data_IF_267223210260
#
_entry.id   IF_267223210260
#
_cell.length_a   1.000
_cell.length_b   1.000
_cell.length_c   1.000
_cell.angle_alpha   90.00
_cell.angle_beta   90.00
_cell.angle_gamma   90.00
#
_symmetry.space_group_name_H-M   'P 1'
#
loop_
_entity.id
_entity.type
_entity.pdbx_description
1 polymer ?
#
# COMPACT_ATOMS: atom_id res chain seq x y z
N UNK A 1 55.77 -63.44 -33.22
CA UNK A 1 56.04 -62.30 -33.07
C UNK A 1 54.75 -61.12 -34.26
N UNK A 2 53.59 -61.06 -33.11
CA UNK A 2 52.95 -60.02 -33.88
C UNK A 2 52.29 -58.41 -33.71
N UNK A 3 52.37 -57.71 -34.69
CA UNK A 3 53.11 -56.45 -34.40
C UNK A 3 51.30 -56.01 -34.37
N UNK A 4 50.77 -55.36 -33.23
CA UNK A 4 49.94 -54.80 -32.72
C UNK A 4 49.73 -53.22 -33.60
N UNK A 5 49.38 -53.28 -34.67
CA UNK A 5 49.15 -52.06 -35.08
C UNK A 5 47.92 -50.97 -34.48
N UNK A 6 48.05 -50.43 -33.35
CA UNK A 6 47.36 -49.64 -32.82
C UNK A 6 46.61 -48.24 -34.10
N UNK A 7 45.51 -48.54 -34.44
CA UNK A 7 45.29 -47.41 -35.09
C UNK A 7 44.31 -46.19 -34.60
N UNK A 8 44.95 -45.49 -34.07
CA UNK A 8 45.27 -44.20 -34.04
C UNK A 8 44.39 -43.85 -34.67
N UNK A 9 42.84 -43.52 -34.96
CA UNK A 9 41.99 -42.89 -35.56
C UNK A 9 41.41 -41.59 -34.80
N UNK A 10 41.49 -40.56 -35.75
CA UNK A 10 41.39 -39.22 -35.45
C UNK A 10 40.07 -39.12 -34.97
N UNK A 11 39.68 -39.03 -33.78
CA UNK A 11 38.80 -38.85 -32.95
C UNK A 11 38.94 -37.26 -32.20
N UNK A 12 39.89 -36.35 -32.57
CA UNK A 12 39.95 -34.76 -32.30
C UNK A 12 38.99 -33.99 -32.66
N UNK A 13 38.23 -34.23 -34.09
CA UNK A 13 37.03 -33.56 -34.49
C UNK A 13 35.86 -33.97 -34.02
N UNK A 14 35.55 -34.97 -32.99
CA UNK A 14 34.11 -35.14 -32.90
C UNK A 14 33.99 -35.07 -31.09
N UNK A 15 35.45 -34.97 -30.79
CA UNK A 15 35.50 -34.44 -29.18
C UNK A 15 35.39 -32.88 -28.85
N UNK A 16 35.88 -32.04 -29.95
CA UNK A 16 35.51 -30.69 -30.08
C UNK A 16 34.21 -30.10 -30.41
N UNK A 17 33.57 -31.05 -31.11
CA UNK A 17 32.09 -30.81 -31.63
C UNK A 17 31.06 -30.77 -30.01
N UNK A 18 31.49 -32.54 -29.77
CA UNK A 18 30.29 -32.44 -28.58
C UNK A 18 31.01 -31.71 -27.40
N UNK A 19 31.88 -31.46 -27.03
CA UNK A 19 32.05 -30.29 -26.29
C UNK A 19 31.51 -29.14 -26.72
N UNK A 20 31.72 -28.66 -27.66
CA UNK A 20 30.86 -27.57 -28.41
C UNK A 20 29.44 -27.42 -27.83
N UNK A 21 28.78 -28.12 -28.18
CA UNK A 21 27.26 -28.81 -27.83
C UNK A 21 27.11 -28.87 -26.44
N UNK A 22 28.00 -29.03 -25.38
CA UNK A 22 27.46 -29.37 -24.00
C UNK A 22 27.87 -28.16 -23.51
N UNK A 23 28.84 -27.13 -24.33
CA UNK A 23 28.93 -25.15 -23.84
C UNK A 23 27.91 -24.84 -24.21
N UNK A 24 27.12 -25.04 -25.67
CA UNK A 24 26.13 -24.55 -25.87
C UNK A 24 24.72 -24.92 -25.12
N UNK A 25 24.50 -25.88 -24.68
CA UNK A 25 23.77 -26.49 -24.09
C UNK A 25 23.80 -25.78 -22.17
N UNK A 26 25.13 -26.15 -22.35
CA UNK A 26 25.27 -25.36 -20.64
C UNK A 26 24.93 -23.94 -20.68
N UNK A 27 24.95 -22.85 -21.17
CA UNK A 27 24.92 -21.61 -21.58
C UNK A 27 23.77 -21.27 -21.93
N UNK A 28 22.67 -22.21 -22.79
CA UNK A 28 21.20 -22.00 -22.39
C UNK A 28 20.36 -22.30 -21.42
N UNK A 29 20.72 -23.24 -20.27
CA UNK A 29 20.50 -23.40 -19.37
C UNK A 29 20.90 -21.82 -18.28
N UNK A 30 22.13 -21.98 -18.45
CA UNK A 30 22.62 -20.22 -16.96
C UNK A 30 22.17 -19.52 -17.49
N UNK A 31 21.34 -18.63 -18.94
CA UNK A 31 20.16 -17.87 -19.21
C UNK A 31 19.12 -18.47 -18.99
N UNK A 32 18.33 -19.31 -19.28
CA UNK A 32 16.96 -19.49 -18.47
C UNK A 32 16.84 -19.38 -17.22
N UNK A 33 17.65 -19.89 -16.56
CA UNK A 33 17.76 -19.36 -15.02
C UNK A 33 18.53 -18.32 -14.48
N UNK A 34 18.85 -17.30 -15.25
CA UNK A 34 18.97 -16.16 -15.20
C UNK A 34 17.47 -14.80 -15.27
N UNK A 35 16.49 -15.56 -16.10
CA UNK A 35 15.31 -14.74 -16.68
C UNK A 35 14.56 -15.36 -15.85
N UNK A 36 14.53 -16.28 -15.09
CA UNK A 36 13.96 -16.34 -13.53
C UNK A 36 14.00 -15.94 -12.18
N UNK A 37 15.30 -15.64 -12.16
CA UNK A 37 15.57 -14.73 -10.93
C UNK A 37 15.32 -13.30 -11.49
N UNK A 38 15.25 -12.82 -12.08
CA UNK A 38 15.02 -11.55 -12.77
C UNK A 38 13.91 -11.31 -12.34
N UNK A 39 12.49 -12.41 -12.85
CA UNK A 39 10.99 -12.38 -13.24
C UNK A 39 10.66 -12.58 -11.19
N UNK A 40 11.13 -13.34 -10.70
CA UNK A 40 11.17 -12.93 -9.50
C UNK A 40 12.02 -12.27 -8.26
N UNK A 41 12.64 -11.61 -9.35
CA UNK A 41 13.23 -9.69 -7.99
C UNK A 41 11.80 -8.99 -8.63
N UNK A 42 11.56 -8.71 -9.57
CA UNK A 42 10.76 -7.41 -10.10
C UNK A 42 9.10 -8.08 -9.29
N UNK A 43 9.01 -9.28 -9.06
CA UNK A 43 7.45 -9.71 -8.10
C UNK A 43 8.24 -9.28 -6.59
N UNK A 44 8.63 -9.78 -6.19
CA UNK A 44 9.36 -9.34 -4.82
C UNK A 44 9.51 -7.93 -4.50
N UNK A 45 9.98 -6.82 -5.68
CA UNK A 45 10.14 -5.60 -5.28
C UNK A 45 8.27 -4.99 -5.80
N UNK A 46 7.32 -5.63 -6.31
CA UNK A 46 6.06 -4.89 -6.56
C UNK A 46 5.54 -5.04 -4.76
N UNK A 47 5.59 -6.45 -4.15
CA UNK A 47 5.16 -7.08 -3.36
C UNK A 47 6.01 -6.09 -2.09
N UNK A 48 7.09 -5.95 -1.92
CA UNK A 48 7.51 -4.96 -1.03
C UNK A 48 7.08 -3.48 -1.03
N UNK A 49 6.96 -2.59 -2.39
CA UNK A 49 6.30 -1.46 -2.48
C UNK A 49 5.04 -1.82 -2.12
N UNK A 50 4.50 -2.02 -2.36
CA UNK A 50 2.81 -1.99 -2.22
C UNK A 50 2.80 -2.27 0.03
N UNK A 51 3.31 -3.38 0.09
CA UNK A 51 3.32 -3.65 1.58
C UNK A 51 3.91 -2.45 2.23
N UNK A 52 4.87 -1.37 1.80
CA UNK A 52 5.54 -0.24 2.44
C UNK A 52 4.06 1.18 2.19
N UNK A 53 3.68 1.15 1.45
CA UNK A 53 2.49 2.32 0.66
C UNK A 53 1.62 1.52 2.11
N UNK A 54 1.18 0.33 2.04
CA UNK A 54 0.10 0.22 3.34
C UNK A 54 0.62 0.07 4.44
N UNK A 55 1.62 0.42 5.09
CA UNK A 55 2.01 0.43 6.24
C UNK A 55 1.99 2.23 6.24
N UNK A 56 2.81 2.44 5.15
CA UNK A 56 2.23 4.32 5.44
C UNK A 56 1.10 4.88 5.56
N UNK A 57 0.28 4.34 5.00
CA UNK A 57 -1.59 4.77 4.81
C UNK A 57 -2.15 4.18 6.50
N UNK A 58 -1.71 3.34 7.15
CA UNK A 58 -1.71 2.51 8.29
C UNK A 58 -1.86 3.74 9.74
N UNK A 59 0.07 4.09 9.40
CA UNK A 59 0.23 4.93 10.40
C UNK A 59 -0.19 6.85 9.90
N UNK A 60 -0.83 6.56 8.71
CA UNK A 60 -1.87 8.09 8.21
C UNK A 60 -3.05 7.64 9.14
N UNK A 61 -3.68 6.73 9.16
CA UNK A 61 -4.93 6.68 10.20
C UNK A 61 -4.52 7.13 11.35
N UNK A 62 -3.50 6.39 11.74
CA UNK A 62 -3.06 6.83 13.69
C UNK A 62 -2.90 8.11 13.61
N UNK A 63 -2.14 9.07 12.60
CA UNK A 63 -1.79 10.34 13.01
C UNK A 63 -3.02 10.83 12.60
N UNK A 64 -4.11 10.69 11.56
CA UNK A 64 -5.40 11.37 11.65
C UNK A 64 -6.77 11.30 12.99
N UNK A 65 -6.04 10.01 13.40
CA UNK A 65 -6.80 9.53 14.96
C UNK A 65 -6.21 10.55 16.11
N UNK A 66 -4.89 10.54 16.42
CA UNK A 66 -4.60 11.39 16.79
C UNK A 66 -4.46 12.83 16.73
N UNK A 67 -4.99 13.27 15.75
CA UNK A 67 -5.32 14.85 15.47
C UNK A 67 -6.77 14.99 15.90
N UNK A 68 -7.98 13.88 15.52
CA UNK A 68 -8.66 14.33 16.00
C UNK A 68 -9.11 14.13 17.37
N UNK A 69 -8.56 13.29 17.91
CA UNK A 69 -8.28 13.14 19.78
C UNK A 69 -7.84 14.76 20.31
N UNK A 70 -7.03 15.16 19.87
CA UNK A 70 -6.18 16.37 20.09
C UNK A 70 -7.03 17.35 20.13
N UNK A 71 -7.82 17.85 18.70
CA UNK A 71 -8.92 18.75 18.54
C UNK A 71 -9.73 18.87 19.05
N UNK A 72 -10.01 17.87 20.00
CA UNK A 72 -11.81 18.10 21.30
C UNK A 72 -12.73 18.26 20.65
N UNK A 73 -13.13 18.20 19.53
CA UNK A 73 -14.03 18.65 18.53
C UNK A 73 -14.28 20.00 18.05
N UNK A 74 -13.21 20.49 17.81
CA UNK A 74 -12.98 22.13 17.83
C UNK A 74 -12.99 22.00 15.73
N UNK A 75 -13.17 21.30 15.32
CA UNK A 75 -13.14 20.87 13.48
C UNK A 75 -13.91 21.39 13.43
N UNK A 76 -14.39 22.04 12.34
CA UNK A 76 -15.48 22.82 11.85
C UNK A 76 -16.53 21.32 11.09
N UNK A 77 -17.80 20.81 11.37
CA UNK A 77 -18.04 20.03 10.60
C UNK A 77 -18.29 20.32 8.77
N UNK A 78 -18.17 19.15 8.36
CA UNK A 78 -18.20 19.42 6.79
C UNK A 78 -19.78 20.04 6.43
N UNK A 79 -20.11 21.43 5.21
CA UNK A 79 -20.54 22.30 5.07
C UNK A 79 -22.07 21.67 4.20
N UNK A 80 -21.29 20.42 3.43
CA UNK A 80 -22.59 19.97 2.46
C UNK A 80 -22.16 18.43 1.82
N UNK A 81 -23.16 17.76 1.34
CA UNK A 81 -23.00 16.52 0.90
C UNK A 81 -21.40 15.92 0.43
N UNK A 82 -21.57 17.19 -0.80
CA UNK A 82 -19.96 17.35 -1.38
C UNK A 82 -18.98 17.08 -0.83
N UNK A 83 -18.81 18.43 0.59
CA UNK A 83 -17.60 18.32 1.25
C UNK A 83 -17.63 17.05 2.14
N UNK A 84 -18.70 16.16 2.57
CA UNK A 84 -18.74 15.38 3.67
C UNK A 84 -18.43 13.57 2.55
N UNK A 85 -18.78 13.75 1.88
CA UNK A 85 -18.08 12.66 1.04
C UNK A 85 -16.73 12.31 1.09
N UNK A 86 -16.59 11.05 1.16
CA UNK A 86 -14.95 10.88 0.46
C UNK A 86 -14.51 11.17 -0.54
N UNK A 87 -13.51 11.72 0.16
CA UNK A 87 -12.45 12.29 -1.45
C UNK A 87 -12.34 12.09 -2.45
N UNK A 88 -12.78 12.01 -3.66
CA UNK A 88 -12.01 11.03 -4.72
C UNK A 88 -11.09 11.38 -4.92
N UNK A 89 -10.46 12.87 -4.44
CA UNK A 89 -8.49 12.88 -5.18
C UNK A 89 -8.04 12.02 -4.14
N UNK A 90 -8.49 11.25 -3.51
CA UNK A 90 -7.62 10.09 -2.70
C UNK A 90 -6.71 9.34 -3.78
N UNK A 91 -7.38 9.06 -4.92
CA UNK A 91 -6.88 8.23 -5.98
C UNK A 91 -5.82 8.82 -6.64
N UNK A 92 -5.46 9.98 -6.52
CA UNK A 92 -4.44 10.77 -7.26
C UNK A 92 -3.99 11.61 -6.96
N UNK A 93 -4.34 12.51 -5.38
CA UNK A 93 -3.51 13.35 -4.33
C UNK A 93 -1.90 12.51 -4.24
N UNK A 94 -0.99 13.80 -4.64
CA UNK A 94 0.14 13.62 -4.19
C UNK A 94 1.31 14.50 -3.21
N UNK A 95 0.57 15.60 -3.37
CA UNK A 95 0.90 17.22 -2.32
C UNK A 95 0.23 17.39 -1.37
N UNK A 96 0.59 17.92 -0.26
CA UNK A 96 -0.34 18.86 0.91
C UNK A 96 -1.05 19.79 0.52
N UNK A 97 -2.34 20.12 1.37
CA UNK A 97 -2.93 21.29 0.61
C UNK A 97 -4.17 21.34 0.85
N UNK A 98 -5.15 21.84 0.51
CA UNK A 98 -6.72 21.60 0.55
C UNK A 98 -7.09 21.95 -0.81
N UNK A 99 -7.62 20.61 -0.96
CA UNK A 99 -8.33 20.56 -2.40
C UNK A 99 -9.31 21.31 -2.93
N UNK A 100 -9.35 22.03 -3.95
CA UNK A 100 -10.19 23.46 -4.18
C UNK A 100 -11.60 22.75 -4.12
N UNK A 101 -12.48 21.45 -4.65
CA UNK A 101 -13.56 21.01 -4.60
C UNK A 101 -14.38 20.45 -3.47
N UNK A 102 -13.31 19.47 -2.97
CA UNK A 102 -13.90 18.40 -1.80
C UNK A 102 -13.49 19.59 -0.16
N UNK A 103 -12.34 20.42 -0.88
CA UNK A 103 -12.32 21.41 0.91
C UNK A 103 -11.38 20.29 1.88
N UNK A 104 -11.15 19.85 1.39
CA UNK A 104 -10.36 18.66 2.55
C UNK A 104 -8.62 19.38 2.51
N UNK A 105 -8.40 19.42 3.82
CA UNK A 105 -6.88 19.69 3.95
C UNK A 105 -6.43 18.29 3.93
N UNK A 106 -5.26 18.32 2.77
CA UNK A 106 -4.48 17.20 3.45
C UNK A 106 -3.08 16.96 3.89
N UNK A 107 -2.48 16.58 4.60
CA UNK A 107 -1.43 16.86 5.80
C UNK A 107 -0.69 15.94 5.17
N UNK A 108 1.12 16.32 4.84
CA UNK A 108 1.93 15.44 4.79
C UNK A 108 2.17 14.56 6.00
N UNK A 109 2.99 13.30 5.40
CA UNK A 109 3.37 12.35 6.37
C UNK A 109 4.86 11.54 5.89
N UNK A 110 5.68 11.09 6.66
CA UNK A 110 6.06 10.19 6.02
C UNK A 110 5.67 8.78 5.24
N UNK A 111 5.86 9.08 3.93
CA UNK A 111 5.48 7.82 2.86
C UNK A 111 3.71 8.08 2.25
N UNK A 112 3.15 9.50 2.71
CA UNK A 112 2.15 9.55 2.17
C UNK A 112 1.53 10.57 2.40
N UNK A 113 -0.05 10.83 2.67
CA UNK A 113 -0.69 12.08 3.24
C UNK A 113 -2.42 11.84 3.95
N UNK A 114 -2.66 12.11 5.11
CA UNK A 114 -3.15 12.31 5.54
C UNK A 114 -4.84 13.09 5.60
N UNK A 115 -5.58 12.81 5.60
CA UNK A 115 -6.97 14.24 5.58
C UNK A 115 -8.09 13.53 6.93
N UNK A 116 -8.35 14.85 7.71
CA UNK A 116 -9.57 14.23 8.31
C UNK A 116 -10.96 15.14 8.35
N UNK A 117 -12.14 15.00 8.01
CA UNK A 117 -13.34 15.64 7.82
C UNK A 117 -13.83 15.37 9.12
N UNK A 118 -14.97 16.17 9.53
CA UNK A 118 -15.72 16.20 10.41
C UNK A 118 -17.16 16.12 10.25
N UNK A 119 -17.86 14.33 10.19
CA UNK A 119 -19.02 14.52 9.41
C UNK A 119 -19.71 15.18 9.85
N UNK A 120 -20.15 15.41 11.61
CA UNK A 120 -20.97 15.53 12.13
C UNK A 120 -21.37 14.78 12.98
N UNK A 121 -22.67 14.98 13.93
CA UNK A 121 -23.27 14.17 14.76
C UNK A 121 -24.17 12.97 14.40
N UNK A 122 -24.28 11.68 14.76
CA UNK A 122 -24.54 10.28 14.33
C UNK A 122 -25.36 9.52 15.65
N UNK A 123 -26.26 9.21 15.37
CA UNK A 123 -26.85 8.07 16.11
C UNK A 123 -26.68 6.72 15.78
N UNK A 124 -27.07 5.23 16.47
CA UNK A 124 -27.25 4.47 15.38
C UNK A 124 -26.02 3.23 14.85
N UNK A 125 -24.89 4.11 15.64
CA UNK A 125 -23.36 3.93 15.08
C UNK A 125 -23.46 2.30 15.77
N UNK A 126 -22.35 1.42 15.09
CA UNK A 126 -22.09 0.41 15.17
C UNK A 126 -21.08 0.29 16.86
N UNK A 127 -21.72 -1.05 17.85
CA UNK A 127 -21.01 -0.79 19.49
C UNK A 127 -21.27 0.21 20.46
N UNK A 128 -22.41 0.99 19.82
CA UNK A 128 -22.89 2.02 20.77
C UNK A 128 -23.97 1.60 20.78
N UNK A 129 -24.73 2.47 22.20
CA UNK A 129 -26.18 2.03 22.38
C UNK A 129 -26.34 3.26 21.30
N UNK A 130 -27.59 2.44 20.73
CA UNK A 130 -28.94 2.77 19.79
C UNK A 130 -29.51 4.57 20.10
N UNK A 131 -29.34 4.60 20.78
CA UNK A 131 -29.45 5.95 21.09
C UNK A 131 -28.21 7.27 21.30
N UNK A 132 -27.21 6.49 21.27
CA UNK A 132 -26.23 7.71 22.28
C UNK A 132 -25.74 8.58 20.65
N UNK A 133 -25.74 9.50 21.04
CA UNK A 133 -25.34 10.30 20.25
C UNK A 133 -23.51 10.93 20.29
N UNK A 134 -23.50 10.64 18.72
CA UNK A 134 -21.56 10.44 19.17
C UNK A 134 -21.03 11.48 17.56
N UNK A 135 -20.05 12.11 17.92
CA UNK A 135 -19.52 13.24 16.89
C UNK A 135 -18.44 12.07 16.02
N UNK A 136 -18.91 11.99 14.51
CA UNK A 136 -18.23 10.99 13.85
C UNK A 136 -17.51 11.82 12.31
N UNK A 137 -16.11 11.64 12.68
CA UNK A 137 -15.07 11.67 11.83
C UNK A 137 -14.42 11.04 10.51
N UNK A 138 -14.36 11.26 9.48
CA UNK A 138 -13.56 10.16 8.37
C UNK A 138 -11.88 10.74 8.66
N UNK A 139 -10.94 9.30 8.45
CA UNK A 139 -10.16 9.51 8.43
C UNK A 139 -9.70 9.31 7.09
N UNK A 140 -9.33 9.65 5.85
CA UNK A 140 -8.86 9.00 5.02
C UNK A 140 -7.32 9.61 4.78
N UNK A 141 -6.50 8.17 4.28
CA UNK A 141 -4.98 8.08 4.48
C UNK A 141 -4.35 7.42 3.08
N UNK A 142 -3.31 7.92 2.75
CA UNK A 142 -2.96 7.72 1.30
C UNK A 142 -1.00 6.99 1.31
N UNK A 143 -0.96 6.00 1.47
CA UNK A 143 0.01 5.99 1.83
C UNK A 143 0.95 5.90 0.11
N UNK A 144 2.15 5.99 -0.30
CA UNK A 144 2.65 5.98 -1.63
C UNK A 144 4.33 5.53 -1.49
N UNK A 145 5.05 4.57 -2.03
CA UNK A 145 5.47 3.68 -1.90
C UNK A 145 5.98 3.38 -3.79
N UNK A 146 7.24 3.95 -4.24
CA UNK A 146 7.69 4.18 -5.77
C UNK A 146 6.15 4.09 -6.48
N UNK A 147 5.49 3.08 -7.29
CA UNK A 147 4.58 3.38 -8.19
C UNK A 147 3.38 2.49 -6.92
N UNK A 148 3.55 2.13 -6.06
CA UNK A 148 2.48 1.67 -5.50
C UNK A 148 1.80 2.98 -4.29
N UNK A 149 0.41 2.69 -4.49
CA UNK A 149 -0.82 3.71 -3.82
C UNK A 149 -1.68 3.00 -3.29
N UNK A 150 -1.84 2.89 -1.84
CA UNK A 150 -2.84 2.63 -0.44
C UNK A 150 -3.68 3.58 -0.43
N UNK A 151 -5.02 3.24 -0.43
CA UNK A 151 -6.02 4.54 0.03
C UNK A 151 -6.43 3.66 0.87
N UNK A 152 -6.33 3.92 2.83
CA UNK A 152 -7.35 3.29 3.93
C UNK A 152 -7.95 4.51 4.02
N UNK A 153 -8.94 4.22 4.59
CA UNK A 153 -10.57 4.92 5.48
C UNK A 153 -11.11 4.52 6.88
N UNK A 154 -10.85 5.14 7.60
CA UNK A 154 -11.62 4.60 8.90
C UNK A 154 -12.11 5.50 9.07
N UNK A 155 -13.35 5.32 10.23
CA UNK A 155 -14.42 6.17 10.79
C UNK A 155 -14.48 6.42 12.45
N UNK A 156 -14.35 7.10 12.84
CA UNK A 156 -14.33 7.29 14.48
C UNK A 156 -15.39 7.97 14.67
N UNK A 157 -15.76 7.60 15.87
CA UNK A 157 -17.07 7.85 16.98
C UNK A 157 -16.37 8.80 17.97
N UNK A 158 -16.30 9.76 18.63
CA UNK A 158 -16.14 10.60 19.73
C UNK A 158 -17.56 10.75 20.58
N UNK A 159 -17.85 9.86 21.67
CA UNK A 159 -18.72 10.19 22.59
C UNK A 159 -18.39 10.77 23.69
N UNK A 160 -18.84 11.49 24.05
CA UNK A 160 -19.01 12.35 25.35
C UNK A 160 -19.83 12.01 26.55
N UNK A 161 -19.44 11.17 27.86
CA UNK A 161 -19.94 10.77 28.92
C UNK A 161 -19.44 11.31 30.07
N UNK A 162 -20.27 11.74 30.31
CA UNK A 162 -20.03 12.52 32.01
C UNK A 162 -18.49 13.04 32.58
N UNK A 163 -18.06 14.11 31.39
CA UNK A 163 -17.37 15.08 31.04
C UNK A 163 -15.78 14.21 30.37
N UNK A 164 -16.19 12.87 30.05
CA UNK A 164 -15.05 12.10 29.25
C UNK A 164 -15.21 12.03 27.91
N UNK A 165 -14.14 12.45 26.88
CA UNK A 165 -14.82 12.01 25.59
C UNK A 165 -14.00 10.26 25.18
N UNK A 166 -14.89 9.44 24.95
CA UNK A 166 -14.10 8.42 24.79
C UNK A 166 -14.17 8.17 23.27
N UNK A 167 -13.28 7.81 22.40
CA UNK A 167 -12.82 7.52 21.30
C UNK A 167 -13.14 5.86 20.21
N UNK A 168 -13.72 5.84 19.39
CA UNK A 168 -14.14 4.14 18.99
C UNK A 168 -14.00 4.36 17.28
N UNK A 169 -12.94 3.46 16.91
CA UNK A 169 -13.49 2.88 15.64
C UNK A 169 -14.45 2.13 15.06
N UNK A 170 -15.11 2.82 14.56
CA UNK A 170 -16.60 2.15 14.05
C UNK A 170 -16.10 1.64 12.63
N UNK A 171 -15.71 1.94 11.74
CA UNK A 171 -15.30 1.29 10.37
C UNK A 171 -14.05 1.46 9.91
N UNK A 172 -13.44 0.39 9.11
CA UNK A 172 -12.56 0.70 8.44
C UNK A 172 -12.15 -0.19 7.34
N UNK A 173 -11.76 0.79 6.23
CA UNK A 173 -11.77 -0.54 4.89
C UNK A 173 -10.46 0.67 3.98
N UNK A 174 -9.93 -0.61 3.10
CA UNK A 174 -9.11 -0.13 1.87
C UNK A 174 -10.20 0.24 0.75
N UNK A 175 -10.00 1.22 0.05
CA UNK A 175 -10.48 2.15 -1.04
C UNK A 175 -10.07 1.77 -2.35
N UNK A 176 -8.40 1.30 -2.33
CA UNK A 176 -7.59 1.46 -4.01
C UNK A 176 -5.86 0.47 -2.54
#
# INVERSE_FOLDING_TARGET
MALFRVVERRQAGMVLLISLVFLLLLSLIGLSSMQGAVSQQKVASSVWHRNQSLQSAESGLRLGETSVRQAGGARPVCPSIITCAPPRESSSVISPGTHPVSTVNWVAMSGGLYAVQALGPAVGLVHLPPQMPAMVYRVTAVGLSGQSRTVLEAMYARVDEGGRSRFRRVMWRQLY
#
